data_IF_932177654566
#
_entry.id   IF_932177654566
#
_cell.length_a   1.000
_cell.length_b   1.000
_cell.length_c   1.000
_cell.angle_alpha   90.00
_cell.angle_beta   90.00
_cell.angle_gamma   90.00
#
_symmetry.space_group_name_H-M   'P 1'
#
loop_
_entity.id
_entity.type
_entity.pdbx_description
1 polymer ?
#
# COMPACT_ATOMS: atom_id res chain seq x y z
N UNK A 1 2.31 5.01 24.00
CA UNK A 1 2.35 4.11 23.12
C UNK A 1 4.00 4.08 22.87
N UNK A 2 3.82 2.36 23.76
CA UNK A 2 5.38 1.32 23.70
C UNK A 2 5.54 0.43 22.26
N UNK A 3 6.45 1.09 21.36
CA UNK A 3 6.83 0.46 19.89
C UNK A 3 7.64 -0.51 20.59
N UNK A 4 6.95 -2.09 20.23
CA UNK A 4 8.00 -3.37 20.91
C UNK A 4 8.76 -2.94 19.12
N UNK A 5 10.22 -3.60 19.22
CA UNK A 5 11.47 -3.38 18.32
C UNK A 5 11.40 -4.34 18.07
N UNK A 6 10.53 -5.20 17.30
CA UNK A 6 10.59 -6.91 17.08
C UNK A 6 11.00 -6.56 15.30
N UNK A 7 11.99 -7.32 14.99
CA UNK A 7 12.37 -7.54 13.58
C UNK A 7 10.83 -7.97 12.55
N UNK A 8 9.78 -8.43 13.02
CA UNK A 8 8.45 -7.97 12.23
C UNK A 8 8.33 -6.43 11.84
N UNK A 9 8.04 -5.95 13.06
CA UNK A 9 7.46 -4.49 13.50
C UNK A 9 8.73 -3.87 12.54
N UNK A 10 9.72 -3.76 12.36
CA UNK A 10 11.28 -3.22 12.02
C UNK A 10 10.60 -2.98 10.39
N UNK A 11 9.96 -4.26 10.30
CA UNK A 11 10.05 -4.59 8.32
C UNK A 11 8.72 -4.34 7.85
N UNK A 12 7.79 -4.14 8.86
CA UNK A 12 6.48 -3.28 8.36
C UNK A 12 6.69 -1.59 8.32
N UNK A 13 8.00 -1.79 9.63
CA UNK A 13 8.11 -0.03 9.54
C UNK A 13 8.47 0.55 8.16
N UNK A 14 9.85 -0.23 7.05
CA UNK A 14 10.32 0.23 6.35
C UNK A 14 9.38 -0.36 5.16
N UNK A 15 7.94 -1.39 4.98
CA UNK A 15 7.74 -1.27 4.20
C UNK A 15 5.91 -0.06 4.28
N UNK A 16 5.98 0.08 5.57
CA UNK A 16 5.32 1.51 4.86
C UNK A 16 6.27 2.46 4.94
N UNK A 17 6.86 2.76 4.92
CA UNK A 17 7.75 4.08 4.22
C UNK A 17 8.08 4.03 2.84
N UNK A 18 8.23 2.87 2.64
CA UNK A 18 7.83 2.25 0.99
C UNK A 18 6.68 3.01 0.50
N UNK A 19 5.23 2.48 1.41
CA UNK A 19 4.09 3.04 1.23
C UNK A 19 4.04 4.58 1.22
N UNK A 20 4.71 5.61 2.24
CA UNK A 20 4.56 6.99 1.87
C UNK A 20 5.31 7.53 0.67
N UNK A 21 6.65 7.26 -0.02
CA UNK A 21 7.00 7.13 -0.85
C UNK A 21 6.49 6.84 -2.18
N UNK A 22 5.81 5.43 -2.50
CA UNK A 22 4.98 5.77 -3.77
C UNK A 22 3.37 6.45 -3.28
N UNK A 23 2.86 6.66 -2.46
CA UNK A 23 1.75 8.14 -2.38
C UNK A 23 2.26 9.13 -2.36
N UNK A 24 3.47 9.45 -2.78
CA UNK A 24 4.41 10.63 -2.64
C UNK A 24 4.68 10.71 -4.16
N UNK A 25 4.73 9.93 -5.12
CA UNK A 25 5.23 10.04 -6.17
C UNK A 25 3.34 9.72 -7.01
N UNK A 26 2.95 8.94 -6.76
CA UNK A 26 1.39 8.92 -7.14
C UNK A 26 0.20 10.28 -6.89
N UNK A 27 1.02 11.57 -5.81
CA UNK A 27 0.52 12.38 -5.55
C UNK A 27 1.32 13.61 -6.91
N UNK A 28 2.46 13.17 -6.91
CA UNK A 28 2.82 14.13 -8.06
C UNK A 28 2.99 13.86 -9.61
N UNK A 29 2.10 13.30 -9.15
CA UNK A 29 1.53 11.96 -10.89
C UNK A 29 2.65 11.41 -11.87
N UNK A 30 3.73 11.12 -10.89
CA UNK A 30 4.35 10.24 -11.58
C UNK A 30 4.00 8.93 -11.74
N UNK A 31 3.21 8.48 -13.03
CA UNK A 31 2.46 7.44 -12.85
C UNK A 31 3.35 6.20 -13.35
N UNK A 32 4.65 6.30 -14.42
CA UNK A 32 5.54 5.78 -14.48
C UNK A 32 6.50 4.86 -13.33
N UNK A 33 5.71 5.28 -12.32
CA UNK A 33 7.16 4.71 -11.10
C UNK A 33 6.71 3.51 -10.89
N UNK A 34 8.04 2.57 -10.89
CA UNK A 34 7.22 1.04 -10.67
C UNK A 34 7.30 0.62 -8.84
N UNK A 35 7.59 1.94 -8.12
CA UNK A 35 7.48 1.82 -6.74
C UNK A 35 6.03 1.64 -5.56
N UNK A 36 4.90 1.71 -6.67
CA UNK A 36 3.64 1.14 -5.96
C UNK A 36 3.37 -0.16 -6.18
N UNK A 37 4.14 -0.67 -7.88
CA UNK A 37 4.02 -1.99 -7.33
C UNK A 37 4.79 -2.62 -6.56
N UNK A 38 6.09 -1.92 -6.14
CA UNK A 38 6.70 -2.85 -5.22
C UNK A 38 6.16 -2.66 -4.04
N UNK A 39 6.14 -1.78 -3.79
CA UNK A 39 5.13 -2.13 -2.32
C UNK A 39 4.26 -2.71 -2.17
N UNK A 40 3.20 -2.88 -3.06
CA UNK A 40 2.20 -4.09 -3.32
C UNK A 40 3.19 -5.30 -3.38
N UNK A 41 4.03 -5.98 -3.76
CA UNK A 41 4.78 -6.66 -3.51
C UNK A 41 5.54 -7.11 -2.47
N UNK A 42 6.10 -6.40 -1.40
CA UNK A 42 6.30 -6.41 -0.62
C UNK A 42 5.23 -6.36 0.48
N UNK A 43 4.28 -5.85 0.42
CA UNK A 43 3.05 -5.86 1.60
C UNK A 43 2.85 -7.67 1.20
N UNK A 44 2.71 -7.95 0.14
CA UNK A 44 2.01 -9.16 -0.70
C UNK A 44 2.85 -10.40 0.16
N UNK A 45 4.15 -10.40 0.05
CA UNK A 45 5.12 -10.97 0.72
C UNK A 45 5.00 -11.14 2.17
N UNK A 46 5.19 -9.94 2.81
CA UNK A 46 4.79 -9.84 4.51
C UNK A 46 3.47 -10.19 5.07
N UNK A 47 2.62 -10.05 4.57
CA UNK A 47 1.03 -10.79 4.81
C UNK A 47 1.27 -11.77 4.53
N UNK A 48 1.63 -12.48 3.46
CA UNK A 48 1.96 -14.14 3.28
C UNK A 48 2.59 -14.68 4.94
N UNK A 49 4.04 -13.99 4.89
CA UNK A 49 5.13 -14.42 5.86
C UNK A 49 4.37 -14.76 7.20
N UNK A 50 3.48 -13.38 6.80
CA UNK A 50 2.38 -13.36 8.88
C UNK A 50 1.64 -13.30 8.25
N UNK A 51 0.82 -14.01 9.70
CA UNK A 51 -0.74 -14.08 9.27
C UNK A 51 -1.27 -12.80 10.11
N UNK A 52 -0.93 -12.25 9.15
CA UNK A 52 -2.15 -10.63 9.59
C UNK A 52 -3.24 -10.57 8.64
N UNK A 53 -3.93 -9.80 9.27
CA UNK A 53 -5.49 -10.40 8.72
C UNK A 53 -5.60 -8.76 7.62
N UNK A 54 -4.73 -8.79 6.59
CA UNK A 54 -5.16 -7.67 5.65
C UNK A 54 -5.79 -8.50 4.70
N UNK A 55 -7.33 -7.13 4.39
CA UNK A 55 -7.93 -8.04 3.82
C UNK A 55 -7.48 -7.85 2.04
N UNK A 56 -7.43 -9.49 1.66
CA UNK A 56 -7.18 -10.20 0.46
C UNK A 56 -7.42 -9.01 -0.68
N UNK A 57 -8.47 -8.73 -0.59
CA UNK A 57 -9.31 -7.94 -1.65
C UNK A 57 -8.93 -6.69 -2.11
N UNK A 58 -8.63 -5.58 -0.74
CA UNK A 58 -7.84 -4.65 -0.55
C UNK A 58 -6.74 -4.67 -1.83
N UNK A 59 -5.87 -5.46 -1.17
CA UNK A 59 -4.60 -5.72 -1.76
C UNK A 59 -4.89 -6.05 -2.80
N UNK A 60 -5.52 -7.17 -3.47
CA UNK A 60 -5.79 -7.70 -5.25
C UNK A 60 -6.36 -6.35 -5.64
N UNK A 61 -6.88 -5.42 -5.32
CA UNK A 61 -7.84 -4.20 -5.76
C UNK A 61 -6.63 -3.30 -6.16
N UNK A 62 -5.95 -3.24 -5.20
CA UNK A 62 -5.05 -2.39 -5.33
C UNK A 62 -3.94 -2.56 -6.78
N UNK A 63 -3.61 -3.46 -6.24
CA UNK A 63 -2.95 -4.39 -7.60
C UNK A 63 -3.11 -4.07 -8.84
N UNK A 64 -4.18 -4.53 -9.00
CA UNK A 64 -5.07 -4.14 -10.38
C UNK A 64 -4.95 -2.58 -10.63
N UNK A 65 -5.42 -1.75 -9.46
CA UNK A 65 -5.47 -0.38 -10.27
C UNK A 65 -4.33 -0.03 -10.35
N UNK A 66 -2.70 -0.42 -9.85
CA UNK A 66 -1.82 0.24 -10.23
C UNK A 66 -0.79 -0.38 -11.43
N UNK A 67 -1.88 -1.67 -11.63
CA UNK A 67 -1.47 -2.49 -13.31
C UNK A 67 -2.24 -1.36 -13.71
N UNK A 68 -3.34 -1.09 -14.27
CA UNK A 68 -3.99 -0.33 -14.90
C UNK A 68 -3.69 0.86 -14.95
N UNK A 69 -3.03 1.74 -14.16
CA UNK A 69 -2.32 2.76 -14.41
C UNK A 69 -1.26 2.98 -15.42
N UNK A 70 -0.73 2.06 -15.46
CA UNK A 70 0.53 1.85 -16.25
C UNK A 70 -0.09 1.06 -17.69
N UNK A 71 -1.45 1.36 -18.09
CA UNK A 71 -1.52 1.13 -19.51
C UNK A 71 -1.83 2.62 -20.16
N UNK A 72 -0.40 3.41 -21.56
CA UNK A 72 -0.62 4.31 -21.41
C UNK A 72 -1.70 5.24 -22.27
N UNK A 73 -2.64 4.24 -22.77
CA UNK A 73 -3.55 4.49 -23.50
C UNK A 73 -4.66 4.94 -22.88
N UNK A 74 -4.64 5.25 -21.90
CA UNK A 74 -5.78 5.87 -20.72
C UNK A 74 -5.93 7.72 -20.55
N UNK A 75 -7.11 7.67 -21.53
CA UNK A 75 -7.69 9.44 -21.01
C UNK A 75 -7.28 9.57 -20.08
N UNK A 76 -6.57 11.15 -20.11
CA UNK A 76 -6.09 11.64 -18.63
C UNK A 76 -6.89 11.95 -17.58
N UNK A 77 -8.04 12.09 -17.66
CA UNK A 77 -9.14 12.05 -16.73
C UNK A 77 -9.06 10.54 -15.80
N UNK A 78 -9.00 9.35 -16.85
CA UNK A 78 -9.50 8.00 -16.32
C UNK A 78 -7.70 7.80 -15.68
N UNK A 79 -6.77 8.30 -16.37
CA UNK A 79 -5.68 8.16 -15.41
C UNK A 79 -5.60 8.47 -14.12
N UNK A 80 -6.33 9.59 -13.94
CA UNK A 80 -6.36 10.84 -13.02
C UNK A 80 -7.48 9.96 -11.26
N UNK A 81 -8.33 9.59 -12.02
CA UNK A 81 -8.91 8.74 -11.01
C UNK A 81 -8.84 7.28 -10.84
N UNK A 82 -8.14 6.23 -11.65
CA UNK A 82 -7.63 4.91 -11.05
C UNK A 82 -6.14 5.34 -10.35
N UNK A 83 -5.65 6.81 -10.42
CA UNK A 83 -4.61 7.45 -9.57
C UNK A 83 -5.34 7.66 -8.04
N UNK A 84 -6.25 8.12 -7.87
CA UNK A 84 -7.03 8.74 -6.67
C UNK A 84 -7.62 6.97 -5.59
N UNK A 85 -8.27 6.08 -6.64
CA UNK A 85 -7.93 5.01 -6.16
C UNK A 85 -7.13 4.30 -5.59
N UNK A 86 -5.81 3.61 -6.46
CA UNK A 86 -4.75 3.03 -6.40
C UNK A 86 -4.19 4.17 -4.72
N UNK A 87 -4.46 5.82 -4.64
CA UNK A 87 -3.76 6.29 -3.37
C UNK A 87 -5.22 6.09 -2.42
N UNK A 88 -5.62 5.58 -2.64
CA UNK A 88 -6.79 5.41 -1.67
C UNK A 88 -6.54 4.06 -0.82
N UNK A 89 -6.16 3.12 -1.48
CA UNK A 89 -5.89 1.73 -1.07
C UNK A 89 -4.38 1.58 -0.72
N UNK A 90 -3.42 2.17 -1.31
CA UNK A 90 -2.09 2.28 -0.41
C UNK A 90 -2.15 3.13 0.83
N UNK A 91 -3.35 4.30 1.01
CA UNK A 91 -3.26 4.65 2.34
C UNK A 91 -4.43 3.69 3.34
N UNK A 92 -4.99 2.93 2.91
CA UNK A 92 -6.06 1.89 3.87
C UNK A 92 -4.66 0.94 3.95
N UNK A 93 -4.58 0.58 3.34
CA UNK A 93 -2.95 -0.52 4.33
C UNK A 93 -2.20 -0.05 4.93
N UNK A 94 -2.13 1.42 5.00
CA UNK A 94 -0.70 1.68 5.48
C UNK A 94 -1.23 2.01 6.71
N UNK A 95 -2.62 2.06 7.18
CA UNK A 95 -3.32 2.60 8.07
C UNK A 95 -3.95 1.30 9.07
N UNK A 96 -3.95 0.16 8.08
CA UNK A 96 -4.10 -1.15 8.95
C UNK A 96 -2.57 -1.49 9.58
N UNK A 97 -1.48 -1.28 8.65
CA UNK A 97 -0.09 -1.61 9.35
C UNK A 97 0.15 -1.14 10.50
N UNK A 98 -0.24 0.48 10.56
CA UNK A 98 -0.29 1.50 11.71
C UNK A 98 -0.55 0.86 12.91
N UNK A 99 -2.31 0.49 12.83
CA UNK A 99 -2.91 -0.57 13.54
C UNK A 99 -2.38 -1.18 14.30
N UNK A 100 -1.66 -2.61 13.51
CA UNK A 100 -1.12 -3.61 13.66
C UNK A 100 0.01 -3.17 14.41
N UNK A 101 0.74 -2.27 14.19
CA UNK A 101 2.26 -1.73 15.30
C UNK A 101 1.73 -1.33 16.19
N UNK A 102 0.58 -0.35 16.14
CA UNK A 102 0.56 0.93 17.47
C UNK A 102 -0.76 0.48 18.44
N UNK A 103 -1.42 -0.12 17.93
CA UNK A 103 -3.21 0.14 18.15
C UNK A 103 -3.79 -1.35 18.84
N UNK A 104 -4.40 -1.11 19.04
CA UNK A 104 -4.75 -2.78 19.89
C UNK A 104 -5.29 -4.08 18.60
N UNK A 105 -5.00 -4.25 17.45
CA UNK A 105 -4.22 -5.24 16.45
C UNK A 105 -6.31 -5.50 16.32
N UNK A 106 -7.25 -4.71 15.94
CA UNK A 106 -8.61 -4.49 15.96
C UNK A 106 -8.49 -3.90 14.27
N UNK A 107 -7.91 -5.09 13.86
CA UNK A 107 -7.71 -4.47 12.31
C UNK A 107 -9.54 -4.02 11.79
N UNK A 108 -9.05 -2.87 10.87
CA UNK A 108 -10.29 -1.78 10.11
C UNK A 108 -10.29 -3.13 9.70
N UNK A 109 -11.10 -3.93 9.56
CA UNK A 109 -11.72 -4.89 8.35
C UNK A 109 -11.47 -6.56 8.70
#
# INVERSE_FOLDING_TARGET
MSFDATPLNITTLLVSALAVAALSFLIKGRYDSNLPLLFYAATLVLTSATDRGLNTYLLYSGIAAALVLRFEFMGKGFTKFIGILNSSAISLILISFFDDMFGDGRGFF
#
